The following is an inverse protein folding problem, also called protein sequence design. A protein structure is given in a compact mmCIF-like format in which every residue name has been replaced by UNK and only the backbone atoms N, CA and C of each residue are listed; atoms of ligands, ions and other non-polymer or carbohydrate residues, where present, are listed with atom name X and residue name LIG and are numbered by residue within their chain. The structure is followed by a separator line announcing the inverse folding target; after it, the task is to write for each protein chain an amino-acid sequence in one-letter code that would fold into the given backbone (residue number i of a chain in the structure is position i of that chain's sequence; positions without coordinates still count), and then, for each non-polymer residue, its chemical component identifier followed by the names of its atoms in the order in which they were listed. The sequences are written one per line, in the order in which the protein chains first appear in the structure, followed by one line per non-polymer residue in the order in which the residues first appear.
data_IF_503917694904
#
_entry.id   IF_503917694904
#
_cell.length_a   1.000
_cell.length_b   1.000
_cell.length_c   1.000
_cell.angle_alpha   90.00
_cell.angle_beta   90.00
_cell.angle_gamma   90.00
#
_symmetry.space_group_name_H-M   'P 1'
#
loop_
_entity.id
_entity.type
_entity.pdbx_description
1 polymer ?
#
# COMPACT_ATOMS: atom_id res chain seq x y z
N UNK A 1 -1.24 -27.13 -4.72
CA UNK A 1 -2.17 -25.57 -5.27
C UNK A 1 -1.53 -24.35 -5.01
N UNK A 2 -0.24 -24.17 -5.97
CA UNK A 2 0.58 -23.20 -6.02
C UNK A 2 0.22 -22.61 -7.43
N UNK A 3 -0.40 -23.07 -8.29
CA UNK A 3 -0.59 -22.17 -9.42
C UNK A 3 -1.52 -21.10 -9.29
N UNK A 4 -2.58 -20.74 -8.40
CA UNK A 4 -3.79 -19.62 -8.27
C UNK A 4 -3.12 -18.19 -8.12
N UNK A 5 -1.73 -18.17 -7.69
CA UNK A 5 -0.77 -16.99 -7.61
C UNK A 5 0.15 -16.42 -8.51
N UNK A 6 0.44 -17.23 -9.29
CA UNK A 6 1.46 -16.56 -10.41
C UNK A 6 0.29 -15.47 -11.69
N UNK A 7 -0.93 -15.72 -11.63
CA UNK A 7 -1.74 -14.72 -12.60
C UNK A 7 -1.72 -13.71 -11.62
N UNK A 8 -1.43 -13.76 -10.35
CA UNK A 8 -1.81 -12.81 -9.48
C UNK A 8 -0.56 -11.93 -8.96
N UNK A 9 0.32 -12.36 -8.94
CA UNK A 9 1.57 -11.61 -8.56
C UNK A 9 1.65 -10.41 -9.23
N UNK A 10 1.92 -10.42 -10.94
CA UNK A 10 1.89 -9.44 -11.44
C UNK A 10 1.11 -8.50 -11.57
N UNK A 11 -0.39 -8.91 -11.12
CA UNK A 11 -1.11 -7.64 -10.84
C UNK A 11 -1.11 -7.03 -9.46
N UNK A 12 -0.47 -7.61 -8.99
CA UNK A 12 -0.38 -7.23 -7.18
C UNK A 12 0.85 -6.19 -7.54
N UNK A 13 1.37 -6.86 -8.21
CA UNK A 13 2.82 -5.34 -8.58
C UNK A 13 2.29 -4.17 -9.33
N UNK A 14 1.40 -4.51 -10.52
CA UNK A 14 0.82 -3.32 -11.48
C UNK A 14 0.09 -2.77 -10.75
N UNK A 15 -0.80 -3.26 -9.99
CA UNK A 15 -1.51 -2.18 -8.61
C UNK A 15 -0.68 -1.39 -7.86
N UNK A 16 0.59 -1.77 -7.43
CA UNK A 16 1.27 -0.91 -6.80
C UNK A 16 2.26 0.17 -7.19
N UNK A 17 2.18 -0.20 -8.40
CA UNK A 17 3.30 1.05 -9.41
C UNK A 17 1.92 2.29 -9.37
N UNK A 18 0.71 1.66 -9.88
CA UNK A 18 -0.58 2.80 -10.14
C UNK A 18 -0.92 3.36 -8.65
N UNK A 19 -1.04 2.90 -7.78
CA UNK A 19 -1.82 3.24 -6.47
C UNK A 19 -0.96 4.46 -6.10
N UNK A 20 -1.59 5.42 -5.32
CA UNK A 20 -1.57 6.98 -4.67
C UNK A 20 -1.60 6.15 -2.81
N UNK A 21 -2.16 5.15 -2.90
CA UNK A 21 -2.50 4.25 -1.53
C UNK A 21 -2.83 3.11 -1.61
N UNK A 22 -1.81 2.18 -1.11
CA UNK A 22 -1.54 0.87 -0.55
C UNK A 22 -1.70 0.11 0.67
N UNK A 23 -2.63 -0.50 0.63
CA UNK A 23 -3.04 -1.46 1.70
C UNK A 23 -3.03 -2.76 2.06
N UNK A 24 -2.26 -3.25 2.19
CA UNK A 24 -2.06 -4.53 2.44
C UNK A 24 -2.18 -5.22 4.41
N UNK A 25 -3.36 -6.46 3.58
CA UNK A 25 -4.00 -6.60 4.49
C UNK A 25 -3.45 -8.19 5.45
N UNK A 26 -3.19 -7.90 6.96
CA UNK A 26 -2.30 -9.12 7.90
C UNK A 26 -3.16 -9.70 8.58
N UNK A 27 -3.96 -10.35 7.77
CA UNK A 27 -5.21 -11.09 8.79
C UNK A 27 -5.09 -11.45 9.62
N UNK A 28 -4.05 -12.51 10.17
CA UNK A 28 -3.43 -13.06 11.30
C UNK A 28 -3.48 -12.16 12.47
N UNK A 29 -2.97 -11.05 12.37
CA UNK A 29 -2.46 -9.48 13.61
C UNK A 29 -3.88 -8.71 13.38
N UNK A 30 -4.35 -8.61 12.56
CA UNK A 30 -5.92 -7.44 12.16
C UNK A 30 -5.04 -6.52 12.08
N UNK A 31 -3.93 -6.32 11.77
CA UNK A 31 -3.34 -4.78 10.96
C UNK A 31 -2.55 -4.58 9.54
N UNK A 32 -2.63 -3.76 9.11
CA UNK A 32 -2.27 -3.47 7.94
C UNK A 32 -1.15 -2.11 7.84
N UNK A 33 -0.04 -2.99 6.36
CA UNK A 33 0.57 -1.90 6.27
C UNK A 33 0.20 -0.75 5.20
N UNK A 34 0.01 0.36 5.58
CA UNK A 34 -0.19 1.36 4.48
C UNK A 34 0.88 2.20 4.14
N UNK A 35 0.78 2.26 2.47
CA UNK A 35 1.54 3.26 2.42
C UNK A 35 0.84 4.27 1.10
N UNK A 36 1.32 5.46 1.44
CA UNK A 36 0.56 6.45 0.66
C UNK A 36 1.41 7.50 0.43
N UNK A 37 2.26 7.51 -0.85
CA UNK A 37 2.71 7.90 -2.43
C UNK A 37 2.74 9.74 -2.37
N UNK A 38 1.69 9.81 -1.93
CA UNK A 38 0.90 11.34 -2.40
C UNK A 38 2.12 12.34 -1.50
N UNK A 39 1.98 13.39 -2.07
CA UNK A 39 2.71 14.11 -1.17
C UNK A 39 2.82 15.75 -1.47
N UNK A 40 3.21 16.70 -0.82
CA UNK A 40 3.22 18.02 -0.96
C UNK A 40 4.65 18.59 -0.41
N UNK A 41 4.71 20.03 -0.44
CA UNK A 41 6.32 20.42 0.33
C UNK A 41 5.94 20.32 1.82
N UNK A 42 5.06 20.38 2.64
CA UNK A 42 4.90 20.32 4.10
C UNK A 42 4.34 18.77 4.18
N UNK A 43 3.93 17.77 3.47
CA UNK A 43 3.45 16.47 3.66
C UNK A 43 3.89 15.07 3.16
N UNK A 44 4.83 14.60 3.09
CA UNK A 44 5.89 13.63 2.42
C UNK A 44 5.13 12.36 2.82
N UNK A 45 5.37 11.16 1.88
CA UNK A 45 5.00 10.14 1.64
C UNK A 45 5.05 9.21 3.10
N UNK A 46 4.25 8.63 3.14
CA UNK A 46 4.08 8.06 4.31
C UNK A 46 4.05 6.74 4.14
N UNK A 47 4.60 5.62 5.44
CA UNK A 47 4.34 4.41 5.49
C UNK A 47 4.12 4.20 7.05
N UNK A 48 3.00 3.20 7.38
CA UNK A 48 2.60 3.33 8.93
C UNK A 48 2.03 1.77 8.60
N UNK A 49 1.84 1.38 9.86
CA UNK A 49 1.53 0.38 10.42
C UNK A 49 -0.37 0.84 11.26
N UNK A 50 -1.28 0.52 10.49
CA UNK A 50 -2.90 0.64 10.63
C UNK A 50 -3.48 -0.62 11.25
N UNK A 51 -5.18 0.33 12.10
CA UNK A 51 -5.99 -1.19 12.41
C UNK A 51 -6.53 -1.18 11.05
N UNK A 52 -6.76 -2.72 11.19
CA UNK A 52 -7.50 -3.23 9.61
C UNK A 52 -8.46 -2.19 9.23
N UNK A 53 -9.20 -2.14 7.87
CA UNK A 53 -10.15 -1.28 7.59
C UNK A 53 -11.19 -2.48 7.20
N UNK A 54 -12.32 -1.93 7.18
CA UNK A 54 -13.44 -2.75 6.21
C UNK A 54 -13.62 -2.86 5.30
N UNK A 55 -13.03 -2.23 4.60
CA UNK A 55 -13.02 -2.37 3.36
C UNK A 55 -12.27 -1.01 2.62
N UNK A 56 -12.12 -0.54 1.83
CA UNK A 56 -11.49 0.62 0.59
C UNK A 56 -12.28 1.73 1.46
N UNK A 57 -13.49 1.94 1.25
CA UNK A 57 -13.87 3.29 1.61
C UNK A 57 -13.22 3.87 2.89
N UNK A 58 -13.48 2.92 4.37
CA UNK A 58 -13.22 3.09 5.39
C UNK A 58 -11.48 3.17 5.51
N UNK A 59 -10.62 2.65 4.57
CA UNK A 59 -9.19 2.88 4.20
C UNK A 59 -8.90 4.69 4.07
N UNK A 60 -10.09 4.56 2.78
CA UNK A 60 -9.88 6.13 2.56
C UNK A 60 -10.38 7.16 3.21
N UNK A 61 -11.36 6.77 4.09
CA UNK A 61 -12.07 7.66 5.14
C UNK A 61 -10.56 8.16 6.21
N UNK A 62 -10.07 6.89 7.03
CA UNK A 62 -9.11 6.56 7.31
C UNK A 62 -7.55 7.87 7.16
N UNK A 63 -7.21 7.68 5.47
CA UNK A 63 -6.16 8.47 5.32
C UNK A 63 -6.35 9.96 5.33
N UNK A 64 -7.86 10.32 4.47
CA UNK A 64 -8.23 11.81 4.75
C UNK A 64 -8.03 12.18 6.04
N UNK A 65 -8.75 11.52 6.79
CA UNK A 65 -8.80 12.45 8.37
C UNK A 65 -6.97 12.21 8.61
N UNK A 66 -6.24 11.32 8.36
CA UNK A 66 -4.52 12.02 9.11
C UNK A 66 -3.83 12.66 7.63
N UNK A 67 -4.65 12.73 6.80
CA UNK A 67 -3.68 13.80 5.76
C UNK A 67 -4.81 14.73 4.72
N UNK A 68 -5.43 15.72 5.86
CA UNK A 68 -6.22 16.63 5.12
C UNK A 68 -6.02 17.64 4.54
N UNK A 69 -4.56 18.00 4.10
CA UNK A 69 -3.81 18.69 3.24
C UNK A 69 -3.60 17.82 2.08
N UNK A 70 -4.04 16.82 1.94
CA UNK A 70 -3.41 16.56 0.32
C UNK A 70 -5.26 15.95 -0.29
N UNK A 71 -4.93 16.19 -2.02
CA UNK A 71 -6.47 16.06 -2.46
C UNK A 71 -7.13 14.77 -2.22
N UNK A 72 -7.89 14.47 -2.35
CA UNK A 72 -8.41 12.58 -2.16
C UNK A 72 -7.99 12.22 -3.45
N UNK A 73 -7.34 10.83 -3.03
CA UNK A 73 -6.59 10.05 -3.93
C UNK A 73 -7.57 9.21 -4.92
N UNK A 74 -7.48 9.38 -5.97
CA UNK A 74 -7.84 8.63 -6.98
C UNK A 74 -7.62 6.99 -6.95
N UNK A 75 -6.37 6.41 -6.64
CA UNK A 75 -6.22 5.57 -6.75
C UNK A 75 -5.73 4.74 -5.80
N UNK A 76 -6.72 3.79 -5.05
CA UNK A 76 -6.45 3.31 -3.93
C UNK A 76 -6.62 1.32 -4.04
N UNK A 77 -5.55 0.68 -3.69
CA UNK A 77 -4.74 -0.53 -3.93
C UNK A 77 -5.17 -1.19 -2.23
N UNK A 78 -6.19 -1.87 -2.40
CA UNK A 78 -5.83 -3.05 -1.24
C UNK A 78 -6.46 -4.40 -1.19
N UNK A 79 -5.60 -5.12 -0.61
CA UNK A 79 -5.39 -6.89 -1.41
C UNK A 79 -5.01 -7.20 0.16
N UNK A 80 -5.29 -8.65 0.11
CA UNK A 80 -4.81 -9.58 1.74
C UNK A 80 -3.83 -10.41 1.34
N UNK A 81 -3.07 -10.24 2.43
CA UNK A 81 -1.41 -11.24 2.36
C UNK A 81 -1.84 -12.08 3.47
N UNK A 82 -1.88 -13.54 3.05
CA UNK A 82 -2.00 -14.45 3.28
C UNK A 82 -0.61 -16.01 3.73
N UNK A 83 0.43 -14.94 3.10
CA UNK A 83 1.75 -15.73 3.16
C UNK A 83 2.42 -14.86 4.30
N UNK A 84 3.79 -15.43 4.90
CA UNK A 84 5.02 -14.79 5.28
C UNK A 84 5.54 -13.59 5.04
N UNK A 85 5.69 -12.97 5.82
CA UNK A 85 6.70 -11.55 5.75
C UNK A 85 7.63 -11.68 4.91
N UNK A 86 8.34 -12.96 5.18
CA UNK A 86 9.57 -13.13 4.09
C UNK A 86 9.27 -13.30 2.64
N UNK A 87 7.72 -13.83 2.48
CA UNK A 87 7.32 -14.14 1.05
C UNK A 87 7.22 -12.93 0.24
N UNK A 88 7.22 -11.48 1.42
CA UNK A 88 6.84 -10.20 -0.01
C UNK A 88 8.65 -10.13 0.17
N UNK A 89 9.43 -10.39 0.63
CA UNK A 89 10.91 -9.57 -0.05
C UNK A 89 11.22 -11.03 -1.18
N UNK A 90 10.76 -12.41 -0.91
CA UNK A 90 10.95 -13.17 -2.05
C UNK A 90 10.36 -12.76 -3.74
N UNK A 91 9.25 -12.36 -3.16
CA UNK A 91 8.08 -12.27 -4.51
C UNK A 91 8.01 -10.29 -4.96
N UNK A 92 9.36 -10.36 -4.71
CA UNK A 92 9.80 -8.85 -5.64
C UNK A 92 8.80 -7.51 -4.73
N UNK A 93 7.43 -7.88 -3.76
CA UNK A 93 6.50 -6.50 -3.72
C UNK A 93 7.66 -5.71 -2.95
N UNK A 94 8.25 -6.21 -1.30
CA UNK A 94 9.33 -5.11 -0.83
C UNK A 94 9.89 -4.68 -2.09
N UNK A 95 11.04 -4.71 -2.95
CA UNK A 95 11.42 -4.16 -3.63
C UNK A 95 10.90 -3.25 -4.68
N UNK A 96 9.33 -3.44 -5.06
CA UNK A 96 8.12 -2.44 -6.13
C UNK A 96 8.06 -1.44 -4.60
N UNK A 97 8.04 -1.79 -3.67
CA UNK A 97 6.83 -0.43 -2.40
C UNK A 97 8.27 0.46 -1.96
N UNK A 98 9.44 -0.53 -2.31
CA UNK A 98 10.53 0.52 -1.71
C UNK A 98 10.78 1.70 -2.89
N UNK A 99 10.46 1.10 -3.96
CA UNK A 99 10.96 1.84 -5.25
C UNK A 99 10.07 2.88 -5.44
N UNK A 100 8.47 2.23 -5.04
CA UNK A 100 7.96 3.48 -5.21
C UNK A 100 7.71 4.45 -4.18
N UNK A 101 8.30 4.05 -2.93
CA UNK A 101 8.09 5.24 -2.53
C UNK A 101 9.33 5.90 -1.84
N UNK A 102 10.51 5.70 -2.67
CA UNK A 102 11.91 6.71 -2.85
C UNK A 102 11.74 7.42 -4.22
N UNK A 103 10.63 7.06 -4.99
CA UNK A 103 10.41 7.86 -6.30
C UNK A 103 9.94 8.81 -6.61
N UNK A 104 9.02 8.39 -4.88
CA UNK A 104 7.90 9.85 -4.74
C UNK A 104 8.53 10.72 -3.36
N UNK A 105 8.41 11.84 -3.75
CA UNK A 105 8.24 13.02 -3.22
C UNK A 105 8.78 14.31 -3.44
N UNK A 106 9.40 14.98 -2.36
CA UNK A 106 10.45 16.24 -3.30
C UNK A 106 12.21 15.98 -2.97
N UNK A 107 12.78 15.81 -3.82
CA UNK A 107 14.19 16.05 -3.43
C UNK A 107 15.17 17.09 -2.86
N UNK A 108 14.02 17.52 -2.32
CA UNK A 108 14.49 18.70 -1.62
C UNK A 108 15.79 18.28 -0.61
#
# INVERSE_FOLDING_TARGET
VEDDFQVDLDRVLDSIKEAEVISILFGMIRKSLVIDVRYSDDDPPIIRIAAQSRGPEDRLRYIRRQRPSLPRPTNVTMFPWSKSVESFVRLGIYDELMKRATETGNST
#
